data_IF_700405276352
#
_entry.id   IF_700405276352
#
_cell.length_a   1.000
_cell.length_b   1.000
_cell.length_c   1.000
_cell.angle_alpha   90.00
_cell.angle_beta   90.00
_cell.angle_gamma   90.00
#
_symmetry.space_group_name_H-M   'P 1'
#
loop_
_entity.id
_entity.type
_entity.pdbx_description
1 polymer ?
#
# COMPACT_ATOMS: atom_id res chain seq x y z
N UNK A 1 -7.44 4.01 7.38
CA UNK A 1 -6.16 4.93 7.33
C UNK A 1 -5.92 5.09 6.00
N UNK A 2 -5.18 6.54 6.02
CA UNK A 2 -4.39 7.44 4.75
C UNK A 2 -2.86 7.15 4.78
N UNK A 3 -2.28 6.64 3.62
CA UNK A 3 -0.95 7.59 3.49
C UNK A 3 -0.25 7.39 1.77
N UNK A 4 0.63 7.85 1.92
CA UNK A 4 1.00 8.38 0.21
C UNK A 4 2.41 6.98 0.23
N UNK A 5 2.24 6.24 -1.02
CA UNK A 5 3.35 5.28 -1.73
C UNK A 5 5.01 6.66 -1.51
N UNK A 6 5.45 6.09 -0.41
CA UNK A 6 7.36 6.52 -0.92
C UNK A 6 8.42 6.05 -1.49
N UNK A 7 8.26 4.61 -1.93
CA UNK A 7 8.97 3.80 -2.72
C UNK A 7 8.34 2.64 -2.66
N UNK A 8 8.68 2.25 -4.65
CA UNK A 8 8.71 1.25 -4.63
C UNK A 8 10.15 0.61 -4.31
N UNK A 9 10.07 -0.93 -3.59
CA UNK A 9 10.97 -1.82 -3.78
C UNK A 9 11.22 -2.43 -4.47
N UNK A 10 12.51 -3.16 -4.66
CA UNK A 10 12.78 -4.17 -6.21
C UNK A 10 11.79 -5.34 -5.90
N UNK A 11 11.40 -5.30 -5.08
CA UNK A 11 10.74 -7.36 -4.71
C UNK A 11 9.14 -7.13 -5.07
N UNK A 12 8.93 -5.79 -5.60
CA UNK A 12 6.81 -5.53 -6.00
C UNK A 12 6.53 -5.22 -4.63
N UNK A 13 7.02 -4.50 -3.57
CA UNK A 13 6.70 -4.28 -2.27
C UNK A 13 6.44 -2.86 -2.32
N UNK A 14 5.17 -2.34 -2.09
CA UNK A 14 4.99 -0.59 -2.17
C UNK A 14 5.34 -0.13 -0.52
N UNK A 15 6.13 0.61 -0.20
CA UNK A 15 6.37 1.28 0.91
C UNK A 15 5.40 3.13 1.17
N UNK A 16 4.15 2.70 2.00
CA UNK A 16 3.43 3.22 2.33
C UNK A 16 3.57 4.57 3.87
N UNK A 17 3.83 5.60 4.19
CA UNK A 17 4.16 6.78 5.12
C UNK A 17 2.71 6.87 5.48
N UNK A 18 2.25 6.87 6.13
CA UNK A 18 0.84 7.03 6.75
C UNK A 18 1.62 8.10 8.22
N UNK A 19 0.77 8.93 8.84
CA UNK A 19 0.87 10.19 9.63
C UNK A 19 1.31 9.45 10.99
N UNK A 20 1.55 8.43 11.24
CA UNK A 20 2.05 7.49 12.19
C UNK A 20 2.54 6.05 12.33
N UNK A 21 2.34 5.30 11.23
CA UNK A 21 3.49 4.73 11.34
C UNK A 21 3.99 4.63 9.13
N UNK A 22 4.68 3.53 9.00
CA UNK A 22 5.16 3.26 7.78
C UNK A 22 4.60 1.76 7.35
N UNK A 23 3.71 1.37 6.46
CA UNK A 23 3.19 0.06 6.46
C UNK A 23 4.38 -0.39 4.97
N UNK A 24 4.30 -0.86 4.82
CA UNK A 24 4.47 -1.90 3.52
C UNK A 24 3.41 -3.06 2.98
N UNK A 25 3.35 -2.84 1.71
CA UNK A 25 2.35 -4.05 1.12
C UNK A 25 2.93 -4.82 -0.04
N UNK A 26 2.29 -5.66 -0.55
CA UNK A 26 2.58 -6.41 -1.48
C UNK A 26 1.37 -6.60 -2.55
N UNK A 27 1.57 -6.34 -3.90
CA UNK A 27 0.05 -6.05 -4.74
C UNK A 27 -0.32 -7.55 -4.93
N UNK A 28 -1.74 -8.08 -4.77
CA UNK A 28 -2.34 -9.79 -5.31
C UNK A 28 -3.05 -9.49 -6.35
N UNK A 29 -2.08 -9.24 -7.46
CA UNK A 29 -2.85 -9.29 -9.11
C UNK A 29 -1.83 -8.23 -9.65
N UNK A 30 -2.60 -7.39 -11.02
CA UNK A 30 -2.11 -6.66 -12.14
C UNK A 30 -2.30 -5.21 -11.68
N UNK A 31 -2.99 -4.59 -10.83
CA UNK A 31 -3.22 -3.25 -10.51
C UNK A 31 -1.80 -2.45 -10.49
N UNK A 32 -1.80 -1.41 -11.12
CA UNK A 32 -0.14 -0.22 -10.82
C UNK A 32 -0.68 0.66 -9.82
N UNK A 33 0.68 0.56 -9.10
CA UNK A 33 0.57 1.85 -8.02
C UNK A 33 2.05 2.52 -8.07
N UNK A 34 1.59 3.84 -8.20
CA UNK A 34 2.88 4.65 -7.93
C UNK A 34 2.97 5.39 -7.12
N UNK A 35 4.69 5.70 -7.07
CA UNK A 35 5.40 6.34 -6.01
C UNK A 35 4.51 8.00 -6.24
N UNK A 36 3.95 8.29 -5.21
CA UNK A 36 3.18 9.95 -4.68
C UNK A 36 1.26 9.30 -4.83
N UNK A 37 1.06 8.25 -4.76
CA UNK A 37 -0.34 7.52 -4.72
C UNK A 37 -0.95 7.79 -3.36
N UNK A 38 -1.78 8.03 -3.10
CA UNK A 38 -2.58 7.91 -2.15
C UNK A 38 -3.49 6.94 -1.54
N UNK A 39 -3.11 6.30 -0.56
CA UNK A 39 -4.03 4.90 -0.42
C UNK A 39 -4.63 4.97 0.88
N UNK A 40 -5.78 4.14 0.71
CA UNK A 40 -6.93 4.24 2.06
C UNK A 40 -6.90 2.68 1.96
N UNK A 41 -6.86 2.03 3.66
CA UNK A 41 -7.72 0.94 4.15
C UNK A 41 -6.90 0.60 5.11
N UNK A 42 -6.67 -0.40 5.50
CA UNK A 42 -6.20 -1.18 6.32
C UNK A 42 -4.51 -1.38 7.05
N UNK A 43 -3.93 -0.17 6.50
CA UNK A 43 -2.70 -0.15 6.39
C UNK A 43 -1.98 -0.88 8.07
N UNK A 44 -2.37 -0.52 9.02
CA UNK A 44 -2.14 -0.49 10.17
C UNK A 44 -2.07 -2.13 10.86
N UNK A 45 -2.49 -3.17 9.77
CA UNK A 45 -3.02 -4.62 9.91
C UNK A 45 -2.37 -5.35 9.69
N UNK A 46 -1.53 -6.12 9.47
CA UNK A 46 -0.98 -7.45 9.01
C UNK A 46 -2.20 -8.44 7.87
N UNK A 47 -1.40 -8.96 6.53
CA UNK A 47 -2.13 -10.10 5.79
C UNK A 47 -3.19 -9.38 4.79
N UNK A 48 -3.74 -10.19 4.14
CA UNK A 48 -4.43 -9.88 3.00
C UNK A 48 -5.90 -8.61 3.68
N UNK A 49 -5.19 -7.26 2.40
CA UNK A 49 -6.71 -6.45 2.65
C UNK A 49 -7.16 -5.61 1.20
N UNK A 50 -8.28 -5.56 1.49
CA UNK A 50 -8.59 -4.59 0.22
C UNK A 50 -8.13 -3.17 0.37
N UNK A 51 -7.69 -2.74 -0.52
CA UNK A 51 -6.88 -1.30 -0.43
C UNK A 51 -7.33 -0.70 -1.77
N UNK A 52 -7.51 1.22 -1.15
CA UNK A 52 -8.29 1.89 -2.48
C UNK A 52 -7.06 2.68 -3.08
N UNK A 53 -6.70 2.94 -3.62
CA UNK A 53 -5.70 4.33 -4.50
C UNK A 53 -6.88 5.19 -4.87
N UNK A 54 -6.83 5.97 -4.23
CA UNK A 54 -7.89 7.54 -4.02
C UNK A 54 -7.25 8.21 -5.29
N UNK A 55 -5.83 8.03 -5.57
CA UNK A 55 -5.37 9.20 -6.85
C UNK A 55 -5.77 8.23 -8.07
N UNK A 56 -5.97 7.08 -8.36
CA UNK A 56 -6.10 6.55 -9.54
C UNK A 56 -7.80 5.93 -9.06
N UNK A 57 -8.73 6.08 -8.33
CA UNK A 57 -9.64 5.55 -7.82
C UNK A 57 -10.11 4.37 -8.30
N UNK A 58 -9.35 3.42 -7.71
CA UNK A 58 -8.88 2.02 -7.59
C UNK A 58 -9.08 1.34 -6.95
N UNK A 59 -9.92 0.23 -6.30
CA UNK A 59 -8.99 -0.99 -5.18
C UNK A 59 -8.52 -1.85 -5.96
N UNK A 60 -8.24 -2.50 -4.90
CA UNK A 60 -7.08 -3.54 -5.60
C UNK A 60 -7.08 -4.77 -4.04
N UNK A 61 -6.53 -5.66 -4.23
CA UNK A 61 -5.90 -6.72 -3.37
C UNK A 61 -4.72 -6.44 -3.00
N UNK A 62 -4.46 -6.28 -1.76
CA UNK A 62 -2.53 -6.46 -1.54
C UNK A 62 -2.34 -7.06 0.04
N UNK A 63 -1.10 -7.60 0.34
CA UNK A 63 -0.74 -8.66 1.44
C UNK A 63 0.04 -7.12 2.00
N UNK A 64 -0.33 -6.64 3.74
CA UNK A 64 0.47 -6.09 4.31
C UNK A 64 1.47 -7.03 4.89
N UNK A 65 2.83 -6.42 4.99
CA UNK A 65 4.03 -7.18 5.26
C UNK A 65 4.69 -6.69 6.92
N UNK A 66 5.32 -7.26 7.55
CA UNK A 66 5.69 -6.81 8.86
C UNK A 66 7.00 -6.13 8.17
N UNK A 67 7.63 -5.05 8.34
CA UNK A 67 9.02 -4.55 8.48
C UNK A 67 9.88 -5.08 9.45
N UNK A 68 10.50 -6.04 9.41
CA UNK A 68 11.61 -6.31 10.46
C UNK A 68 12.72 -5.63 9.58
#
# INVERSE_FOLDING_TARGET
MKGVVKKTRLDGFYEVQTDSIVSVFELVGCSIVNVGDEIEGGLDSLGGKELTNITQNESFDAVIQEIN
#
